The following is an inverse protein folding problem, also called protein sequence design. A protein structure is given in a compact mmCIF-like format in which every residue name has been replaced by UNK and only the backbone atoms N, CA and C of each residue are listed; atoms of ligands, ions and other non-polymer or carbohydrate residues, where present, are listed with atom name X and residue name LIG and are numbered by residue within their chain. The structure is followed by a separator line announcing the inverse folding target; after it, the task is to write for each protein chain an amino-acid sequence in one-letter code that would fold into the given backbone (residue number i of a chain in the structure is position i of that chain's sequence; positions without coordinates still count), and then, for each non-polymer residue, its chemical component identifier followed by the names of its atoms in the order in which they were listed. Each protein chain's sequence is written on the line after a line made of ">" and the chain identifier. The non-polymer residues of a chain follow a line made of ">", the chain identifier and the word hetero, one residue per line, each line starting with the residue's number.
data_IF_972827177166
#
_entry.id   IF_972827177166
#
_cell.length_a   1.000
_cell.length_b   1.000
_cell.length_c   1.000
_cell.angle_alpha   90.00
_cell.angle_beta   90.00
_cell.angle_gamma   90.00
#
_symmetry.space_group_name_H-M   'P 1'
#
loop_
_entity.id
_entity.type
_entity.pdbx_description
1 polymer ?
#
# COMPACT_ATOMS: atom_id res chain seq x y z
N UNK A 1 12.01 -0.86 57.05
CA UNK A 1 10.40 -0.80 57.73
C UNK A 1 10.20 0.23 57.06
N UNK A 2 9.51 0.41 57.25
CA UNK A 2 7.84 1.50 56.88
C UNK A 2 7.99 2.01 55.32
N UNK A 3 6.68 2.17 54.92
CA UNK A 3 4.97 1.56 55.43
C UNK A 3 4.65 2.12 53.90
N UNK A 4 3.72 1.23 53.74
CA UNK A 4 2.56 1.55 52.86
C UNK A 4 1.33 2.59 53.56
N UNK A 5 0.83 3.42 52.28
CA UNK A 5 -0.07 4.32 52.06
C UNK A 5 -1.30 3.59 51.54
N UNK A 6 -2.24 3.64 52.03
CA UNK A 6 -3.27 2.97 50.90
C UNK A 6 -4.63 4.15 51.70
N UNK A 7 -5.33 4.01 50.38
CA UNK A 7 -7.12 4.83 50.75
C UNK A 7 -6.91 6.42 50.02
N UNK A 8 -7.37 7.05 49.59
CA UNK A 8 -9.20 7.08 49.49
C UNK A 8 -9.61 6.96 48.41
N UNK A 9 -10.89 6.18 48.49
CA UNK A 9 -11.88 6.58 47.19
C UNK A 9 -12.09 7.62 46.51
N UNK A 10 -12.12 7.33 44.90
CA UNK A 10 -13.31 8.29 43.87
C UNK A 10 -14.42 7.07 43.45
N UNK A 11 -15.58 7.22 44.46
CA UNK A 11 -16.63 6.61 44.19
C UNK A 11 -17.66 7.28 44.33
N UNK A 12 -17.96 8.28 43.32
CA UNK A 12 -19.82 9.20 43.87
C UNK A 12 -19.61 9.89 42.98
N UNK A 13 -19.63 9.83 41.46
CA UNK A 13 -20.29 10.89 40.84
C UNK A 13 -20.57 10.18 39.56
N UNK A 14 -21.06 8.53 39.22
CA UNK A 14 -21.34 8.22 38.33
C UNK A 14 -23.03 7.55 38.20
N UNK A 15 -23.63 7.92 39.86
CA UNK A 15 -25.27 7.33 39.74
C UNK A 15 -26.07 8.30 39.70
N UNK A 16 -25.66 9.94 38.66
CA UNK A 16 -27.17 10.87 38.37
C UNK A 16 -27.18 11.12 36.96
N UNK A 17 -26.43 10.49 36.17
CA UNK A 17 -26.61 10.13 34.69
C UNK A 17 -27.02 9.62 33.60
N UNK A 18 -27.78 8.57 34.21
CA UNK A 18 -28.76 7.35 34.08
C UNK A 18 -30.34 7.86 33.64
N UNK A 19 -30.44 8.57 34.62
CA UNK A 19 -32.21 8.63 34.34
C UNK A 19 -32.66 9.79 33.48
N UNK A 20 -31.79 10.49 32.86
CA UNK A 20 -32.44 11.63 31.50
C UNK A 20 -32.43 11.04 30.35
N UNK A 21 -31.47 10.04 29.82
CA UNK A 21 -31.49 9.88 28.82
C UNK A 21 -32.35 9.08 28.20
N UNK A 22 -34.02 8.96 28.55
CA UNK A 22 -34.74 7.86 28.58
C UNK A 22 -35.94 8.47 28.18
N UNK A 23 -36.61 9.76 27.60
CA UNK A 23 -37.59 10.02 27.25
C UNK A 23 -37.76 11.16 25.79
N UNK A 24 -36.71 10.69 24.88
CA UNK A 24 -36.71 11.28 23.70
C UNK A 24 -36.58 10.25 22.11
N UNK A 25 -38.10 9.57 22.29
CA UNK A 25 -38.19 9.26 20.96
C UNK A 25 -38.03 10.07 19.78
N UNK A 26 -36.90 9.76 18.58
CA UNK A 26 -36.64 10.81 17.75
C UNK A 26 -37.38 9.82 16.91
N UNK A 27 -39.07 10.08 16.96
CA UNK A 27 -39.81 9.14 15.32
C UNK A 27 -40.14 11.18 15.38
N UNK A 28 -39.22 11.74 14.71
CA UNK A 28 -39.56 12.70 13.42
C UNK A 28 -39.75 12.05 12.31
N UNK A 29 -40.86 12.63 12.19
CA UNK A 29 -41.66 12.25 10.85
C UNK A 29 -40.35 12.91 9.39
N UNK A 30 -40.43 12.54 8.47
CA UNK A 30 -39.21 13.03 7.44
C UNK A 30 -39.85 14.86 7.25
N UNK A 31 -39.28 15.73 7.27
CA UNK A 31 -39.54 17.20 7.26
C UNK A 31 -40.26 17.35 6.10
N UNK A 32 -41.73 17.54 6.32
CA UNK A 32 -42.78 18.51 5.25
C UNK A 32 -41.57 19.57 4.94
N UNK A 33 -41.06 19.34 3.86
CA UNK A 33 -40.10 20.16 2.97
C UNK A 33 -41.04 20.46 1.65
N UNK A 34 -41.80 21.86 1.99
CA UNK A 34 -42.84 22.28 0.08
C UNK A 34 -41.49 21.85 -0.81
N UNK A 35 -42.68 21.28 -2.01
CA UNK A 35 -42.35 20.96 -3.18
C UNK A 35 -41.14 22.42 -4.12
N UNK A 36 -41.32 23.04 -3.55
CA UNK A 36 -40.28 24.45 -4.34
C UNK A 36 -39.20 24.70 -3.50
N UNK A 37 -39.45 24.36 -2.42
CA UNK A 37 -38.29 24.25 -1.50
C UNK A 37 -37.51 23.17 -2.11
N UNK A 38 -37.43 21.98 -2.04
CA UNK A 38 -37.22 20.67 -2.62
C UNK A 38 -36.83 20.83 -3.85
N UNK A 39 -37.01 21.64 -4.73
CA UNK A 39 -36.62 21.70 -6.02
C UNK A 39 -35.57 22.51 -6.07
N UNK A 40 -35.47 23.67 -5.00
CA UNK A 40 -34.62 24.67 -5.07
C UNK A 40 -32.88 23.74 -4.31
N UNK A 41 -33.62 22.78 -3.29
CA UNK A 41 -32.20 22.04 -2.92
C UNK A 41 -31.80 21.87 -4.25
N UNK A 42 -32.14 20.30 -4.94
CA UNK A 42 -31.86 19.94 -5.41
C UNK A 42 -31.30 20.83 -7.06
N UNK A 43 -31.48 21.39 -7.27
CA UNK A 43 -31.24 22.47 -8.36
C UNK A 43 -29.66 23.32 -7.61
N UNK A 44 -29.25 23.45 -6.32
CA UNK A 44 -28.65 24.12 -5.66
C UNK A 44 -26.94 23.03 -5.52
N UNK A 45 -27.58 21.69 -5.17
CA UNK A 45 -26.58 20.22 -4.90
C UNK A 45 -26.45 19.93 -6.21
N UNK A 46 -27.49 20.19 -7.18
CA UNK A 46 -26.51 20.03 -9.10
C UNK A 46 -25.35 20.70 -9.37
N UNK A 47 -25.66 21.93 -8.99
CA UNK A 47 -24.55 22.92 -9.33
C UNK A 47 -23.31 23.09 -8.33
N UNK A 48 -23.64 22.86 -7.57
CA UNK A 48 -22.40 22.67 -6.32
C UNK A 48 -21.61 21.16 -7.11
N UNK A 49 -22.58 20.16 -6.88
CA UNK A 49 -21.64 19.17 -6.95
C UNK A 49 -20.79 19.30 -8.85
N UNK A 50 -21.20 20.03 -9.71
CA UNK A 50 -20.28 20.80 -10.75
C UNK A 50 -19.06 21.26 -10.49
N UNK A 51 -19.52 22.28 -9.58
CA UNK A 51 -18.20 23.27 -9.09
C UNK A 51 -17.35 22.03 -7.81
N UNK A 52 -17.90 21.00 -7.12
CA UNK A 52 -16.83 20.47 -6.71
C UNK A 52 -15.77 19.79 -7.53
N UNK A 53 -16.29 19.29 -8.95
CA UNK A 53 -15.97 18.60 -9.72
C UNK A 53 -14.57 19.76 -10.45
N UNK A 54 -14.95 20.95 -10.81
CA UNK A 54 -14.67 21.86 -11.25
C UNK A 54 -13.03 21.73 -10.81
N UNK A 55 -13.07 22.26 -9.16
CA UNK A 55 -12.71 22.66 -8.17
C UNK A 55 -11.33 21.56 -7.89
N UNK A 56 -11.68 20.69 -8.24
CA UNK A 56 -11.42 19.18 -7.78
C UNK A 56 -9.86 18.63 -9.32
N UNK A 57 -10.67 19.24 -10.72
CA UNK A 57 -9.46 19.30 -11.55
C UNK A 57 -8.74 20.13 -11.53
N UNK A 58 -9.10 21.30 -11.10
CA UNK A 58 -8.37 22.48 -10.93
C UNK A 58 -6.35 22.03 -10.30
N UNK A 59 -7.29 21.48 -8.55
CA UNK A 59 -6.08 21.46 -7.43
C UNK A 59 -5.49 20.36 -8.37
N UNK A 60 -6.07 19.38 -9.41
CA UNK A 60 -5.07 18.13 -9.68
C UNK A 60 -3.84 19.05 -10.64
N UNK A 61 -4.80 19.94 -11.51
CA UNK A 61 -4.04 20.40 -12.18
C UNK A 61 -2.29 21.36 -11.68
N UNK A 62 -2.92 21.79 -10.66
CA UNK A 62 -1.86 22.54 -9.86
C UNK A 62 -0.87 21.66 -8.90
N UNK A 63 -1.16 20.32 -8.43
CA UNK A 63 -0.70 19.75 -8.38
C UNK A 63 0.60 18.97 -9.16
N UNK A 64 -0.17 18.88 -9.82
CA UNK A 64 1.29 18.23 -11.53
C UNK A 64 1.98 20.05 -11.94
N UNK A 65 1.67 21.25 -11.94
CA UNK A 65 2.34 21.97 -11.79
C UNK A 65 3.08 22.39 -11.25
N UNK A 66 3.20 22.06 -9.63
CA UNK A 66 4.29 21.84 -8.66
C UNK A 66 5.22 20.82 -8.52
N UNK A 67 4.82 19.44 -9.02
CA UNK A 67 5.41 18.85 -9.35
C UNK A 67 6.38 18.87 -10.71
N UNK A 68 6.27 19.10 -11.99
CA UNK A 68 6.88 19.95 -12.62
C UNK A 68 8.08 20.99 -12.93
N UNK A 69 7.64 21.86 -11.57
CA UNK A 69 8.30 22.84 -11.22
C UNK A 69 9.56 22.45 -10.39
N UNK A 70 9.10 21.29 -9.53
CA UNK A 70 10.07 20.86 -8.44
C UNK A 70 11.01 19.83 -9.19
N UNK A 71 10.85 19.23 -10.75
CA UNK A 71 11.54 18.21 -11.54
C UNK A 71 12.43 19.69 -11.67
N UNK A 72 12.18 20.52 -12.58
CA UNK A 72 12.93 21.74 -12.76
C UNK A 72 14.03 22.11 -12.26
N UNK A 73 13.54 22.31 -11.28
CA UNK A 73 14.22 23.01 -10.01
C UNK A 73 15.27 22.06 -9.48
N UNK A 74 15.39 20.95 -9.42
CA UNK A 74 16.12 19.67 -9.59
C UNK A 74 17.02 19.57 -10.30
N UNK A 75 16.54 19.47 -11.64
CA UNK A 75 17.49 19.45 -12.88
C UNK A 75 18.47 20.86 -12.54
N UNK A 76 17.87 21.67 -12.67
CA UNK A 76 18.94 23.37 -12.37
C UNK A 76 19.64 22.90 -11.52
N UNK A 77 19.54 23.07 -9.92
CA UNK A 77 20.61 22.37 -8.90
C UNK A 77 21.39 20.92 -8.95
N UNK A 78 21.01 20.09 -10.09
CA UNK A 78 21.99 18.95 -10.22
C UNK A 78 23.48 18.96 -11.21
N UNK A 79 23.13 20.47 -11.90
CA UNK A 79 24.44 21.29 -12.35
C UNK A 79 24.64 22.27 -11.52
N UNK A 80 26.08 21.94 -11.06
CA UNK A 80 26.64 23.66 -10.99
C UNK A 80 26.87 24.43 -12.21
N UNK A 81 26.35 25.65 -11.74
CA UNK A 81 26.31 26.37 -13.21
C UNK A 81 28.18 26.78 -13.17
N UNK A 82 28.71 27.18 -12.58
CA UNK A 82 29.97 26.66 -12.19
C UNK A 82 30.72 25.64 -13.20
N UNK A 83 30.19 24.50 -13.74
CA UNK A 83 30.79 23.16 -14.76
C UNK A 83 30.28 23.69 -15.28
N UNK A 84 29.26 24.31 -15.74
CA UNK A 84 28.88 24.87 -17.36
C UNK A 84 29.46 25.52 -18.22
N UNK A 85 29.47 26.43 -16.91
CA UNK A 85 30.42 27.70 -17.09
C UNK A 85 32.06 27.40 -17.41
N UNK A 86 32.70 26.24 -17.11
CA UNK A 86 33.84 25.61 -17.28
C UNK A 86 33.76 25.03 -18.31
N UNK A 87 32.90 23.94 -19.06
CA UNK A 87 32.45 23.50 -20.36
C UNK A 87 32.89 24.48 -21.17
N UNK A 88 31.63 25.55 -21.43
CA UNK A 88 31.34 26.51 -22.50
C UNK A 88 32.95 27.20 -22.70
N UNK A 89 34.14 27.65 -21.46
CA UNK A 89 34.92 28.25 -21.57
C UNK A 89 36.34 27.02 -22.14
N UNK A 90 35.92 25.91 -22.13
CA UNK A 90 37.09 25.34 -22.58
C UNK A 90 36.55 25.19 -24.25
N UNK A 91 37.78 25.19 -25.30
CA UNK A 91 37.18 25.78 -26.75
C UNK A 91 37.36 24.46 -27.40
N UNK A 92 35.69 23.91 -27.58
CA UNK A 92 36.07 22.70 -28.56
C UNK A 92 36.69 22.80 -29.97
N UNK A 93 37.22 21.83 -30.01
CA UNK A 93 38.73 22.05 -30.79
C UNK A 93 37.75 20.65 -32.14
N UNK A 94 36.83 21.00 -33.25
CA UNK A 94 35.98 21.04 -33.77
C UNK A 94 36.85 19.92 -35.19
N UNK A 95 36.29 18.13 -35.13
CA UNK A 95 36.89 17.87 -35.92
C UNK A 95 36.20 17.74 -37.34
N UNK A 96 36.56 18.65 -38.23
CA UNK A 96 35.93 18.43 -39.64
C UNK A 96 35.02 17.58 -40.04
N UNK A 97 33.88 17.84 -41.18
CA UNK A 97 33.23 16.86 -41.85
C UNK A 97 33.94 16.43 -43.43
N UNK A 98 34.00 15.38 -43.23
CA UNK A 98 34.15 14.56 -44.96
C UNK A 98 33.06 13.84 -45.86
N UNK A 99 32.26 14.81 -46.60
CA UNK A 99 30.61 14.20 -47.30
C UNK A 99 31.78 12.86 -47.94
N UNK A 100 30.88 11.83 -48.55
CA UNK A 100 30.05 11.32 -49.76
C UNK A 100 29.58 10.04 -49.43
N UNK A 101 28.46 9.86 -50.34
CA UNK A 101 27.11 8.89 -50.40
C UNK A 101 27.54 7.66 -50.77
N UNK A 102 27.20 6.34 -50.34
CA UNK A 102 26.14 5.88 -51.81
C UNK A 102 25.31 4.68 -51.08
N UNK A 103 24.57 4.22 -51.31
CA UNK A 103 23.39 3.43 -50.27
C UNK A 103 23.81 1.62 -51.10
N UNK A 104 23.19 0.86 -50.56
CA UNK A 104 22.71 -0.73 -50.89
C UNK A 104 23.52 -1.79 -50.43
N UNK A 105 22.72 -2.51 -50.55
CA UNK A 105 23.04 -4.25 -50.11
C UNK A 105 23.79 -5.21 -51.38
N UNK A 106 24.35 -6.04 -50.71
CA UNK A 106 24.08 -7.51 -50.84
C UNK A 106 25.53 -8.31 -50.76
N UNK A 107 25.01 -9.46 -50.37
CA UNK A 107 25.23 -10.55 -49.49
C UNK A 107 26.65 -11.60 -50.86
N UNK A 108 27.29 -12.26 -50.21
CA UNK A 108 28.01 -13.27 -50.27
C UNK A 108 29.21 -14.23 -50.23
N UNK A 109 29.40 -14.84 -48.62
CA UNK A 109 30.68 -16.05 -49.10
C UNK A 109 32.02 -15.62 -49.91
N UNK A 110 33.18 -15.83 -48.64
CA UNK A 110 34.55 -16.83 -49.65
C UNK A 110 35.37 -16.57 -48.07
N UNK A 111 35.90 -17.97 -47.89
CA UNK A 111 36.25 -17.56 -46.72
C UNK A 111 37.87 -17.64 -47.24
N UNK A 112 38.33 -16.58 -45.71
CA UNK A 112 40.18 -16.67 -46.01
C UNK A 112 40.63 -17.25 -44.54
N UNK A 113 41.98 -17.93 -44.68
CA UNK A 113 42.93 -18.18 -43.85
C UNK A 113 42.72 -17.51 -42.26
N UNK A 114 43.29 -18.36 -41.65
CA UNK A 114 44.11 -17.88 -40.16
C UNK A 114 45.43 -17.54 -40.37
N UNK A 115 45.58 -16.32 -39.50
CA UNK A 115 46.44 -16.44 -38.35
C UNK A 115 46.47 -15.77 -36.86
N UNK A 116 46.81 -16.68 -36.23
CA UNK A 116 46.77 -15.87 -34.51
C UNK A 116 47.07 -14.58 -34.53
N UNK A 117 45.98 -14.28 -33.19
CA UNK A 117 46.94 -12.96 -32.32
C UNK A 117 46.31 -13.24 -31.10
N UNK A 118 47.12 -13.02 -29.78
CA UNK A 118 46.87 -13.26 -28.67
C UNK A 118 45.91 -11.83 -27.95
N UNK A 119 45.02 -12.82 -27.42
CA UNK A 119 44.23 -12.03 -26.56
C UNK A 119 44.66 -12.36 -25.21
N UNK A 120 45.28 -11.58 -24.43
CA UNK A 120 45.47 -11.79 -22.53
C UNK A 120 43.93 -11.04 -22.54
N UNK A 121 43.41 -11.77 -22.08
CA UNK A 121 41.63 -11.53 -21.42
C UNK A 121 41.78 -11.50 -19.87
N UNK A 122 42.21 -10.39 -19.53
CA UNK A 122 42.24 -10.39 -18.07
C UNK A 122 41.32 -10.96 -16.96
N UNK A 123 41.02 -11.90 -16.17
CA UNK A 123 40.58 -12.26 -15.66
C UNK A 123 40.49 -11.36 -14.18
N UNK A 124 38.70 -11.29 -13.85
CA UNK A 124 38.60 -10.27 -13.50
C UNK A 124 37.04 -9.95 -13.10
N UNK A 125 36.40 -11.44 -12.72
CA UNK A 125 35.06 -11.48 -12.63
C UNK A 125 34.98 -10.40 -11.20
N UNK A 126 34.79 -9.23 -11.47
CA UNK A 126 34.29 -8.24 -10.10
C UNK A 126 32.46 -8.32 -9.96
N UNK A 127 32.34 -9.52 -8.75
CA UNK A 127 31.48 -9.22 -8.21
C UNK A 127 30.99 -8.13 -6.95
N UNK A 128 30.89 -7.47 -7.33
CA UNK A 128 30.39 -6.18 -6.20
C UNK A 128 28.98 -6.35 -5.37
N UNK A 129 28.70 -7.23 -4.26
CA UNK A 129 27.89 -7.14 -3.06
C UNK A 129 27.86 -6.06 -2.05
N UNK A 130 26.52 -5.57 -1.99
CA UNK A 130 26.12 -4.90 -0.80
C UNK A 130 25.97 -5.67 0.22
N UNK A 131 27.23 -6.27 0.90
CA UNK A 131 27.33 -6.54 2.12
C UNK A 131 26.56 -5.78 3.46
N UNK A 132 25.97 -6.71 4.05
CA UNK A 132 25.28 -6.18 5.66
C UNK A 132 24.07 -5.31 4.86
N UNK A 133 23.87 -4.34 4.75
CA UNK A 133 22.54 -3.33 4.84
C UNK A 133 21.56 -3.96 4.37
N UNK A 134 21.40 -4.94 3.49
CA UNK A 134 20.40 -5.92 2.74
C UNK A 134 19.19 -6.35 3.76
N UNK A 135 20.02 -7.20 4.71
CA UNK A 135 19.06 -7.38 6.05
C UNK A 135 18.39 -6.49 6.85
N UNK A 136 19.36 -5.38 7.20
CA UNK A 136 18.62 -4.26 8.13
C UNK A 136 17.78 -3.69 7.46
N UNK A 137 18.02 -3.19 6.15
CA UNK A 137 16.83 -2.71 5.57
C UNK A 137 16.04 -3.27 5.04
N UNK A 138 15.29 -4.65 5.35
CA UNK A 138 14.06 -5.45 4.83
C UNK A 138 13.89 -5.60 5.91
N UNK A 139 14.29 -5.36 7.42
CA UNK A 139 13.52 -5.19 8.99
C UNK A 139 13.00 -3.79 8.94
N UNK A 140 13.80 -2.64 8.44
CA UNK A 140 13.33 -1.50 8.52
C UNK A 140 11.91 -1.70 7.86
N UNK A 141 12.33 -1.80 6.57
CA UNK A 141 10.72 -2.01 5.73
C UNK A 141 10.08 -2.34 6.30
N UNK A 142 9.88 -3.56 6.57
CA UNK A 142 9.24 -4.50 7.74
C UNK A 142 8.10 -3.53 9.07
N UNK A 143 8.98 -3.12 9.69
CA UNK A 143 8.95 -2.29 11.13
C UNK A 143 7.99 -0.89 10.90
N UNK A 144 8.51 -0.63 9.18
CA UNK A 144 7.89 0.76 8.83
C UNK A 144 6.40 0.51 8.06
N UNK A 145 6.52 -0.81 7.23
CA UNK A 145 5.06 -1.29 6.76
C UNK A 145 4.03 -1.62 7.83
N UNK A 146 4.36 -2.25 9.17
CA UNK A 146 3.70 -2.64 10.19
C UNK A 146 3.24 -1.40 11.15
N UNK A 147 3.94 -0.32 11.43
CA UNK A 147 3.80 0.59 11.65
C UNK A 147 2.45 1.17 10.77
N UNK A 148 2.80 1.46 9.90
CA UNK A 148 1.60 2.07 9.03
C UNK A 148 0.15 1.18 8.77
N UNK A 149 0.46 -0.29 9.02
CA UNK A 149 -0.65 -0.66 8.97
C UNK A 149 -1.48 -1.07 10.60
N UNK A 150 -0.38 -0.76 11.36
CA UNK A 150 -0.83 -0.49 12.73
C UNK A 150 -2.27 0.64 13.17
N UNK A 151 -1.56 1.99 12.24
CA UNK A 151 -2.13 3.39 12.47
C UNK A 151 -3.37 3.09 11.64
N UNK A 152 -3.48 2.29 10.06
CA UNK A 152 -4.54 2.74 9.54
C UNK A 152 -5.72 1.44 9.57
N UNK A 153 -4.99 0.58 9.83
CA UNK A 153 -6.18 -0.39 10.12
C UNK A 153 -6.39 -1.22 11.57
N UNK A 154 -5.66 -0.53 12.69
CA UNK A 154 -5.97 -1.00 14.36
C UNK A 154 -5.04 -2.17 14.84
N UNK A 155 -4.87 -2.34 16.11
CA UNK A 155 -4.48 -3.52 17.00
C UNK A 155 -5.17 -4.73 16.29
N UNK A 156 -4.71 -5.59 16.25
CA UNK A 156 -5.68 -6.74 15.72
C UNK A 156 -6.11 -7.06 14.26
N UNK A 157 -6.30 -6.48 13.88
CA UNK A 157 -6.50 -6.51 11.75
C UNK A 157 -5.48 -7.07 11.02
N UNK A 158 -5.62 -8.13 10.56
CA UNK A 158 -4.41 -9.27 9.52
C UNK A 158 -5.27 -8.87 8.36
N UNK A 159 -5.47 -7.11 7.93
CA UNK A 159 -5.97 -7.42 6.75
C UNK A 159 -5.15 -7.30 5.52
N UNK A 160 -5.18 -8.38 4.94
CA UNK A 160 -4.11 -7.89 4.06
C UNK A 160 -4.04 -7.59 2.49
N UNK A 161 -3.10 -6.26 2.55
CA UNK A 161 -2.91 -5.49 1.17
C UNK A 161 -3.21 -6.05 -0.17
N UNK A 162 -4.19 -5.45 -1.08
CA UNK A 162 -4.13 -5.72 -2.11
C UNK A 162 -3.15 -6.39 -3.29
N UNK A 163 -1.87 -5.83 -3.00
CA UNK A 163 -0.62 -6.22 -3.00
C UNK A 163 -0.37 -7.90 -3.11
N UNK A 164 -0.56 -8.14 -1.59
CA UNK A 164 -0.18 -8.99 -0.91
C UNK A 164 -1.38 -10.49 -1.55
N UNK A 165 -2.58 -10.21 -1.39
CA UNK A 165 -3.67 -11.05 -2.22
C UNK A 165 -3.73 -11.49 -3.71
N UNK A 166 -2.99 -10.23 -4.49
CA UNK A 166 -2.21 -10.26 -5.45
C UNK A 166 -0.96 -11.11 -6.37
N UNK A 167 -0.29 -11.28 -5.68
CA UNK A 167 0.62 -11.80 -5.39
C UNK A 167 0.80 -13.11 -6.30
N UNK A 168 1.78 -13.31 -7.01
CA UNK A 168 1.81 -14.34 -7.87
C UNK A 168 2.43 -15.32 -6.54
N UNK A 169 2.98 -14.94 -5.25
CA UNK A 169 3.19 -16.09 -4.31
C UNK A 169 2.19 -17.11 -3.80
N UNK A 170 0.99 -15.66 -3.80
CA UNK A 170 -0.49 -16.19 -3.17
C UNK A 170 -1.08 -16.91 -4.45
N UNK A 171 -0.99 -16.66 -5.18
CA UNK A 171 -1.59 -17.54 -6.56
C UNK A 171 -0.88 -18.93 -7.52
N UNK A 172 0.86 -18.95 -7.21
CA UNK A 172 1.62 -20.01 -7.25
C UNK A 172 1.92 -20.89 -6.36
N UNK A 173 2.04 -19.98 -5.20
CA UNK A 173 2.65 -21.29 -3.77
C UNK A 173 1.75 -22.52 -3.98
N UNK A 174 2.12 -23.69 -2.85
CA UNK A 174 1.08 -24.69 -1.97
C UNK A 174 -0.09 -23.78 -1.36
N UNK A 175 -0.36 -22.51 -0.78
CA UNK A 175 -1.74 -22.13 -0.63
C UNK A 175 -2.54 -21.63 -1.41
N UNK A 176 -2.53 -21.92 -2.27
CA UNK A 176 -3.47 -21.46 -3.13
C UNK A 176 -5.06 -21.27 -2.81
N UNK A 177 -5.15 -20.66 -1.48
CA UNK A 177 -6.23 -20.53 -0.99
C UNK A 177 -7.39 -19.00 -1.87
N UNK A 178 -8.50 -19.92 -1.75
CA UNK A 178 -9.70 -18.37 -2.82
C UNK A 178 -9.76 -16.81 -1.71
N UNK A 179 -9.47 -16.10 -2.16
CA UNK A 179 -9.50 -14.42 -1.91
C UNK A 179 -10.39 -14.33 -0.77
N UNK A 180 -11.28 -15.13 -1.17
CA UNK A 180 -12.62 -14.95 -0.01
C UNK A 180 -12.68 -16.31 0.36
N UNK A 181 -12.91 -17.17 1.70
CA UNK A 181 -13.58 -17.92 2.01
C UNK A 181 -15.04 -17.81 2.84
N UNK A 182 -16.07 -17.96 1.86
CA UNK A 182 -17.40 -17.65 2.74
C UNK A 182 -17.82 -18.73 3.53
N UNK A 183 -17.36 -19.86 3.81
CA UNK A 183 -17.47 -20.60 4.97
C UNK A 183 -16.10 -20.86 5.65
N UNK A 184 -16.71 -21.04 6.89
CA UNK A 184 -15.50 -21.22 7.70
C UNK A 184 -15.16 -22.99 7.71
N UNK A 185 -14.28 -23.45 6.99
CA UNK A 185 -14.33 -24.88 7.10
C UNK A 185 -14.45 -25.51 8.84
N UNK A 186 -13.01 -24.92 9.54
CA UNK A 186 -12.98 -24.80 10.91
C UNK A 186 -14.52 -24.92 12.12
N UNK A 187 -15.26 -24.17 11.59
CA UNK A 187 -16.50 -24.24 12.44
C UNK A 187 -17.45 -25.14 12.86
N UNK A 188 -17.74 -25.65 11.40
CA UNK A 188 -18.40 -27.25 11.19
C UNK A 188 -17.39 -27.86 11.77
N UNK A 189 -16.63 -28.26 11.97
CA UNK A 189 -15.57 -29.42 13.03
C UNK A 189 -15.76 -29.30 14.63
N UNK A 190 -15.50 -28.07 15.25
CA UNK A 190 -16.07 -27.65 16.20
C UNK A 190 -17.42 -28.10 16.87
N UNK A 191 -18.36 -27.28 15.43
CA UNK A 191 -19.77 -27.80 15.91
C UNK A 191 -20.14 -28.67 16.35
N UNK A 192 -19.77 -29.74 15.29
CA UNK A 192 -19.94 -31.61 15.15
C UNK A 192 -18.99 -31.92 16.59
N UNK A 193 -17.67 -31.19 16.89
CA UNK A 193 -17.15 -31.88 18.29
C UNK A 193 -18.03 -31.37 19.74
N UNK A 194 -18.51 -29.96 19.76
CA UNK A 194 -19.39 -29.85 20.58
C UNK A 194 -20.88 -31.44 20.81
N UNK A 195 -21.45 -31.04 19.49
CA UNK A 195 -22.91 -31.80 19.50
C UNK A 195 -22.53 -33.54 20.43
N UNK A 196 -21.23 -34.42 19.77
CA UNK A 196 -20.46 -35.18 20.26
C UNK A 196 -20.54 -35.21 21.64
N UNK A 197 -19.83 -34.29 22.27
CA UNK A 197 -19.30 -33.84 23.77
C UNK A 197 -20.84 -33.96 24.34
N UNK A 198 -21.66 -32.79 24.00
CA UNK A 198 -23.11 -33.02 24.24
C UNK A 198 -24.06 -34.17 24.22
N UNK A 199 -23.90 -35.25 23.30
CA UNK A 199 -24.57 -36.72 22.90
C UNK A 199 -24.29 -37.40 24.10
N UNK A 200 -22.56 -37.33 24.30
CA UNK A 200 -22.15 -38.34 24.91
C UNK A 200 -22.43 -38.30 27.03
N UNK A 201 -22.62 -36.44 27.11
CA UNK A 201 -23.29 -35.99 28.14
C UNK A 201 -24.56 -36.85 28.46
N UNK A 202 -25.36 -36.53 27.73
CA UNK A 202 -26.76 -36.81 28.18
C UNK A 202 -27.01 -38.48 27.84
N UNK A 203 -26.31 -39.50 27.18
CA UNK A 203 -26.46 -40.80 27.20
C UNK A 203 -26.08 -40.89 28.90
N UNK A 204 -24.90 -40.62 28.94
CA UNK A 204 -24.36 -40.72 30.33
C UNK A 204 -25.54 -40.07 31.87
N UNK A 205 -25.55 -39.29 31.34
CA UNK A 205 -26.99 -38.73 32.51
C UNK A 205 -28.34 -39.66 32.53
N UNK A 206 -28.41 -40.04 31.76
CA UNK A 206 -30.00 -41.00 31.17
C UNK A 206 -30.05 -42.35 30.97
N UNK A 207 -28.68 -42.56 31.79
CA UNK A 207 -28.13 -44.30 31.93
C UNK A 207 -28.67 -44.97 30.78
N UNK A 208 -28.46 -44.40 29.72
CA UNK A 208 -29.15 -45.63 28.40
C UNK A 208 -28.47 -47.04 28.32
N UNK A 209 -26.60 -46.44 28.28
CA UNK A 209 -25.90 -47.82 28.52
C UNK A 209 -25.43 -48.36 29.98
N UNK A 210 -26.38 -49.01 30.47
CA UNK A 210 -25.56 -49.94 31.35
C UNK A 210 -24.32 -50.04 31.74
N UNK A 211 -23.49 -49.93 32.35
CA UNK A 211 -21.77 -49.98 32.53
C UNK A 211 -21.59 -51.48 32.84
#
# INVERSE_FOLDING_TARGET
>A
MAAQQRGVSHSNLEEITIGQMSASSEDEGPEEVAFDASKTVALKSMKDALESVKRGKEQLKEKRRKRQLFFQKQKEKRLPQTLLEELETVPQKQPKPSDEKDEEDTEKKAEVKKPARVSKSLQGNCSVMWVKDRSTAYSLQQSAMDFVHARLYGPGTQRTTNAQVLSLERKRGLNQGAAVQFVNKKLGAEQKAKAERTNKRFIRKQKLIPS
#
